data_IF_410400435440
#
_entry.id   IF_410400435440
#
_cell.length_a   1.000
_cell.length_b   1.000
_cell.length_c   1.000
_cell.angle_alpha   90.00
_cell.angle_beta   90.00
_cell.angle_gamma   90.00
#
_symmetry.space_group_name_H-M   'P 1'
#
loop_
_entity.id
_entity.type
_entity.pdbx_description
1 polymer ?
2 non-polymer ?
3 non-polymer ?
4 water ?
#
# COMPACT_ATOMS: atom_id res chain seq x y z
N UNK A 1 8.50 11.92 4.49
CA UNK A 1 8.77 12.86 5.63
C UNK A 1 8.41 12.23 6.96
N UNK A 2 8.43 13.01 8.03
CA UNK A 2 8.12 12.52 9.38
C UNK A 2 6.73 11.90 9.37
N UNK A 3 5.68 12.69 9.12
CA UNK A 3 4.30 12.19 9.10
C UNK A 3 4.15 11.11 8.03
N UNK A 4 3.65 9.94 8.43
CA UNK A 4 3.46 8.82 7.51
C UNK A 4 2.52 7.77 8.09
N UNK A 5 2.10 6.83 7.23
CA UNK A 5 1.23 5.73 7.63
C UNK A 5 1.94 4.41 7.29
N UNK A 6 1.45 3.33 7.88
CA UNK A 6 2.06 2.01 7.71
C UNK A 6 1.00 0.92 7.60
N UNK A 7 1.25 -0.07 6.75
CA UNK A 7 0.35 -1.20 6.58
C UNK A 7 1.13 -2.49 6.32
N UNK A 8 0.49 -3.62 6.60
CA UNK A 8 1.11 -4.91 6.36
C UNK A 8 0.20 -5.78 5.50
N UNK A 9 0.77 -6.37 4.45
CA UNK A 9 0.03 -7.24 3.56
C UNK A 9 0.56 -8.68 3.67
N UNK A 10 -0.35 -9.64 3.60
CA UNK A 10 0.01 -11.05 3.71
C UNK A 10 0.32 -11.67 2.35
N UNK A 11 1.61 -11.85 2.09
CA UNK A 11 2.06 -12.42 0.83
C UNK A 11 1.83 -13.92 0.73
N UNK A 12 1.30 -14.54 1.79
CA UNK A 12 1.04 -15.98 1.70
C UNK A 12 -0.31 -16.17 1.02
N UNK A 13 -1.01 -15.06 0.77
CA UNK A 13 -2.29 -15.12 0.08
C UNK A 13 -2.06 -14.55 -1.32
N UNK A 14 -2.79 -15.08 -2.31
CA UNK A 14 -2.64 -14.62 -3.69
C UNK A 14 -2.72 -13.13 -3.98
N UNK A 15 -3.69 -12.44 -3.38
CA UNK A 15 -3.85 -11.02 -3.66
C UNK A 15 -3.28 -10.04 -2.63
N UNK A 16 -2.31 -10.49 -1.83
CA UNK A 16 -1.68 -9.64 -0.80
C UNK A 16 -2.67 -8.79 -0.01
N UNK A 17 -3.63 -9.43 0.65
CA UNK A 17 -4.60 -8.64 1.42
C UNK A 17 -3.99 -8.02 2.67
N UNK A 18 -4.56 -6.90 3.12
CA UNK A 18 -4.09 -6.21 4.33
C UNK A 18 -4.41 -7.01 5.58
N UNK A 19 -3.45 -7.13 6.49
CA UNK A 19 -3.67 -7.84 7.75
C UNK A 19 -3.55 -6.85 8.91
N UNK A 20 -2.91 -5.71 8.66
CA UNK A 20 -2.73 -4.68 9.67
C UNK A 20 -2.48 -3.29 9.06
N UNK A 21 -3.04 -2.26 9.68
CA UNK A 21 -2.82 -0.89 9.22
C UNK A 21 -2.71 0.01 10.45
N UNK A 22 -1.79 0.96 10.38
CA UNK A 22 -1.57 1.90 11.48
C UNK A 22 -2.77 2.82 11.69
N UNK A 23 -2.83 3.41 12.88
CA UNK A 23 -3.89 4.35 13.25
C UNK A 23 -3.95 5.46 12.19
N UNK A 24 -2.77 5.95 11.79
CA UNK A 24 -2.69 7.00 10.79
C UNK A 24 -3.27 6.63 9.44
N UNK A 25 -3.04 5.40 9.00
CA UNK A 25 -3.56 4.95 7.71
C UNK A 25 -5.08 5.08 7.66
N UNK A 26 -5.76 4.58 8.69
CA UNK A 26 -7.22 4.65 8.74
C UNK A 26 -7.72 6.09 8.78
N UNK A 27 -7.11 6.90 9.63
CA UNK A 27 -7.49 8.30 9.79
C UNK A 27 -7.24 9.14 8.53
N UNK A 28 -6.15 8.87 7.83
CA UNK A 28 -5.84 9.62 6.62
C UNK A 28 -6.77 9.26 5.45
N UNK A 29 -6.91 7.96 5.19
CA UNK A 29 -7.74 7.47 4.08
C UNK A 29 -9.24 7.59 4.33
N UNK A 30 -9.63 7.63 5.61
CA UNK A 30 -11.03 7.73 5.96
C UNK A 30 -11.70 6.37 6.09
N UNK A 31 -10.95 5.29 5.84
CA UNK A 31 -11.51 3.95 5.94
C UNK A 31 -11.28 3.35 7.32
N UNK A 32 -12.14 2.41 7.71
CA UNK A 32 -11.99 1.76 9.00
C UNK A 32 -11.49 0.34 8.81
N UNK A 33 -10.97 -0.31 9.88
CA UNK A 33 -10.47 -1.68 9.77
C UNK A 33 -11.56 -2.63 9.29
N UNK A 34 -12.72 -2.54 9.93
CA UNK A 34 -13.85 -3.38 9.56
C UNK A 34 -14.32 -3.08 8.14
N UNK A 35 -13.46 -2.42 7.37
CA UNK A 35 -13.78 -2.05 5.99
C UNK A 35 -12.67 -2.44 5.01
N UNK A 36 -11.41 -2.32 5.43
CA UNK A 36 -10.30 -2.64 4.54
C UNK A 36 -9.43 -3.85 4.88
N UNK A 37 -9.57 -4.41 6.08
CA UNK A 37 -8.78 -5.58 6.42
C UNK A 37 -9.25 -6.74 5.55
N UNK A 38 -8.30 -7.51 5.04
CA UNK A 38 -8.64 -8.63 4.18
C UNK A 38 -8.73 -8.24 2.72
N UNK A 39 -8.43 -6.98 2.42
CA UNK A 39 -8.49 -6.48 1.05
C UNK A 39 -7.16 -5.94 0.54
N UNK A 40 -6.96 -6.02 -0.77
CA UNK A 40 -5.74 -5.51 -1.39
C UNK A 40 -5.87 -3.98 -1.35
N UNK A 41 -4.75 -3.28 -1.17
CA UNK A 41 -4.74 -1.82 -1.06
C UNK A 41 -5.08 -1.04 -2.34
N UNK A 42 -5.39 -1.74 -3.43
CA UNK A 42 -5.71 -1.08 -4.69
C UNK A 42 -6.98 -0.24 -4.63
N UNK A 43 -7.75 -0.38 -3.55
CA UNK A 43 -8.97 0.40 -3.43
C UNK A 43 -8.66 1.89 -3.25
N UNK A 44 -7.40 2.21 -2.99
CA UNK A 44 -7.01 3.61 -2.82
C UNK A 44 -6.80 4.32 -4.15
N UNK A 45 -6.73 3.53 -5.22
CA UNK A 45 -6.50 4.06 -6.56
C UNK A 45 -7.76 4.60 -7.23
N UNK A 46 -7.56 5.35 -8.31
CA UNK A 46 -8.71 5.91 -9.00
C UNK A 46 -8.43 6.33 -10.43
N UNK A 47 -9.28 7.22 -10.92
CA UNK A 47 -9.19 7.71 -12.29
C UNK A 47 -7.85 8.26 -12.75
N UNK A 48 -7.29 9.20 -12.00
CA UNK A 48 -6.02 9.77 -12.41
C UNK A 48 -4.79 8.96 -12.05
N UNK A 49 -4.98 7.80 -11.42
CA UNK A 49 -3.83 7.00 -11.04
C UNK A 49 -3.09 6.48 -12.25
N UNK A 50 -1.80 6.77 -12.32
CA UNK A 50 -0.98 6.35 -13.44
C UNK A 50 -0.78 4.84 -13.48
N UNK A 51 -1.42 4.16 -14.44
CA UNK A 51 -1.29 2.71 -14.55
C UNK A 51 0.15 2.23 -14.72
N UNK A 52 1.02 3.11 -15.21
CA UNK A 52 2.41 2.73 -15.40
C UNK A 52 3.10 2.56 -14.05
N UNK A 53 2.77 3.43 -13.10
CA UNK A 53 3.37 3.35 -11.77
C UNK A 53 2.81 2.14 -11.02
N UNK A 54 1.51 1.88 -11.21
CA UNK A 54 0.84 0.74 -10.59
C UNK A 54 1.52 -0.54 -11.09
N UNK A 55 1.79 -0.59 -12.39
CA UNK A 55 2.43 -1.77 -12.96
C UNK A 55 3.81 -2.00 -12.34
N UNK A 56 4.49 -0.92 -12.00
CA UNK A 56 5.81 -1.01 -11.40
C UNK A 56 5.72 -1.74 -10.05
N UNK A 57 4.72 -1.38 -9.26
CA UNK A 57 4.51 -2.01 -7.96
C UNK A 57 4.13 -3.48 -8.15
N UNK A 58 3.27 -3.73 -9.13
CA UNK A 58 2.84 -5.09 -9.40
C UNK A 58 4.04 -5.98 -9.74
N UNK A 59 4.93 -5.47 -10.58
CA UNK A 59 6.14 -6.20 -10.98
C UNK A 59 7.05 -6.50 -9.78
N UNK A 60 7.31 -5.47 -8.97
CA UNK A 60 8.16 -5.65 -7.80
C UNK A 60 7.61 -6.75 -6.89
N UNK A 61 6.30 -6.72 -6.66
CA UNK A 61 5.64 -7.70 -5.82
C UNK A 61 5.81 -9.12 -6.37
N UNK A 62 5.53 -9.29 -7.66
CA UNK A 62 5.67 -10.59 -8.29
C UNK A 62 7.12 -11.03 -8.25
N UNK A 63 8.05 -10.08 -8.18
CA UNK A 63 9.46 -10.44 -8.11
C UNK A 63 9.94 -10.53 -6.67
N UNK A 64 9.07 -10.19 -5.73
CA UNK A 64 9.45 -10.23 -4.32
C UNK A 64 10.56 -9.24 -4.03
N UNK A 65 10.44 -8.04 -4.58
CA UNK A 65 11.45 -7.01 -4.40
C UNK A 65 10.84 -5.72 -3.85
N UNK A 66 11.69 -4.86 -3.28
CA UNK A 66 11.24 -3.58 -2.74
C UNK A 66 11.00 -2.62 -3.90
N UNK A 67 10.26 -1.55 -3.64
CA UNK A 67 9.98 -0.60 -4.71
C UNK A 67 9.37 0.63 -4.10
N UNK A 68 9.62 1.77 -4.74
CA UNK A 68 9.09 3.03 -4.27
C UNK A 68 8.46 3.76 -5.44
N UNK A 69 7.24 4.25 -5.26
CA UNK A 69 6.57 4.98 -6.33
C UNK A 69 5.68 6.10 -5.82
N UNK A 70 5.41 7.06 -6.69
CA UNK A 70 4.56 8.20 -6.37
C UNK A 70 3.25 7.94 -7.10
N UNK A 71 2.16 7.85 -6.34
CA UNK A 71 0.86 7.57 -6.93
C UNK A 71 -0.25 8.47 -6.43
N UNK A 72 -1.21 8.73 -7.30
CA UNK A 72 -2.35 9.54 -6.94
C UNK A 72 -3.33 8.56 -6.30
N UNK A 73 -3.82 8.89 -5.11
CA UNK A 73 -4.77 8.04 -4.40
C UNK A 73 -5.97 8.88 -4.00
N UNK A 74 -7.00 8.22 -3.49
CA UNK A 74 -8.21 8.91 -3.08
C UNK A 74 -8.72 8.43 -1.72
N UNK A 75 -9.23 9.37 -0.94
CA UNK A 75 -9.79 9.07 0.37
C UNK A 75 -11.15 8.42 0.15
N UNK A 76 -11.74 7.88 1.22
CA UNK A 76 -13.04 7.24 1.13
C UNK A 76 -14.08 8.22 0.59
N UNK A 77 -13.90 9.50 0.90
CA UNK A 77 -14.83 10.52 0.44
C UNK A 77 -14.56 10.91 -1.02
N UNK A 78 -13.56 10.29 -1.64
CA UNK A 78 -13.28 10.59 -3.04
C UNK A 78 -12.25 11.68 -3.33
N UNK A 79 -11.79 12.39 -2.31
CA UNK A 79 -10.80 13.45 -2.52
C UNK A 79 -9.41 12.87 -2.77
N UNK A 80 -8.67 13.47 -3.71
CA UNK A 80 -7.33 13.01 -4.06
C UNK A 80 -6.20 13.50 -3.17
N UNK A 81 -5.09 12.76 -3.23
CA UNK A 81 -3.89 13.12 -2.51
C UNK A 81 -2.73 12.34 -3.12
N UNK A 82 -1.54 12.93 -3.08
CA UNK A 82 -0.37 12.29 -3.64
C UNK A 82 0.31 11.45 -2.57
N UNK A 83 0.56 10.20 -2.93
CA UNK A 83 1.15 9.23 -2.03
C UNK A 83 2.50 8.71 -2.50
N UNK A 84 3.51 8.91 -1.67
CA UNK A 84 4.84 8.41 -1.96
C UNK A 84 4.84 7.10 -1.20
N UNK A 85 4.71 6.01 -1.94
CA UNK A 85 4.64 4.68 -1.36
C UNK A 85 5.92 3.87 -1.52
N UNK A 86 6.29 3.18 -0.46
CA UNK A 86 7.46 2.33 -0.50
C UNK A 86 7.04 0.97 0.05
N UNK A 87 7.21 -0.06 -0.77
CA UNK A 87 6.84 -1.42 -0.39
C UNK A 87 8.10 -2.26 -0.16
N UNK A 88 8.12 -2.99 0.95
CA UNK A 88 9.25 -3.83 1.31
C UNK A 88 8.83 -5.27 1.62
N UNK A 89 9.49 -6.24 0.99
CA UNK A 89 9.17 -7.65 1.22
C UNK A 89 9.83 -8.15 2.51
N UNK A 90 9.10 -8.93 3.29
CA UNK A 90 9.65 -9.50 4.52
C UNK A 90 9.69 -11.00 4.25
N UNK A 91 10.88 -11.57 4.35
CA UNK A 91 11.12 -12.98 4.07
C UNK A 91 11.42 -13.88 5.27
N UNK A 92 11.20 -15.18 5.09
CA UNK A 92 11.51 -16.14 6.13
C UNK A 92 12.94 -16.59 5.84
N UNK A 93 13.56 -17.34 6.78
CA UNK A 93 14.94 -17.79 6.57
C UNK A 93 15.14 -18.57 5.27
N UNK A 94 14.10 -19.25 4.80
CA UNK A 94 14.22 -20.02 3.57
C UNK A 94 14.23 -19.13 2.32
N UNK A 95 14.21 -17.82 2.51
CA UNK A 95 14.22 -16.92 1.36
C UNK A 95 12.87 -16.56 0.79
N UNK A 96 11.81 -17.26 1.16
CA UNK A 96 10.49 -16.93 0.61
C UNK A 96 9.84 -15.72 1.28
N UNK A 97 9.05 -14.99 0.50
CA UNK A 97 8.35 -13.79 0.97
C UNK A 97 7.10 -14.14 1.76
N UNK A 98 7.07 -13.71 3.02
CA UNK A 98 5.94 -13.97 3.89
C UNK A 98 4.96 -12.80 3.94
N UNK A 99 5.51 -11.61 4.05
CA UNK A 99 4.70 -10.41 4.15
C UNK A 99 5.29 -9.27 3.35
N UNK A 100 4.47 -8.27 3.08
CA UNK A 100 4.93 -7.08 2.41
C UNK A 100 4.56 -5.94 3.33
N UNK A 101 5.50 -5.04 3.58
CA UNK A 101 5.21 -3.90 4.44
C UNK A 101 5.17 -2.64 3.59
N UNK A 102 4.24 -1.76 3.90
CA UNK A 102 4.13 -0.54 3.13
C UNK A 102 4.12 0.71 3.97
N UNK A 103 4.92 1.69 3.54
CA UNK A 103 4.98 2.97 4.23
C UNK A 103 4.46 4.01 3.24
N UNK A 104 3.41 4.72 3.63
CA UNK A 104 2.81 5.76 2.79
C UNK A 104 3.04 7.14 3.38
N UNK A 105 3.35 8.10 2.52
CA UNK A 105 3.58 9.48 2.93
C UNK A 105 2.78 10.39 2.00
N UNK A 106 1.90 11.22 2.56
CA UNK A 106 1.11 12.15 1.75
C UNK A 106 2.03 13.32 1.43
N UNK A 107 2.48 13.39 0.19
CA UNK A 107 3.38 14.45 -0.25
C UNK A 107 2.69 15.55 -1.04
N UNK A 108 1.37 15.62 -0.90
CA UNK A 108 0.58 16.64 -1.57
C UNK A 108 1.11 18.02 -1.16
N UNK A 109 1.71 18.08 0.03
CA UNK A 109 2.26 19.33 0.59
C UNK A 109 1.14 20.26 1.07
X LIG B 1 -11.58 -8.45 -2.89
X LIG B 1 -10.68 -7.80 -1.89
X LIG B 1 -11.00 -8.37 -4.29
X LIG B 1 -12.66 -7.94 -2.94
X LIG B 1 -11.74 -9.90 -2.57
X LIG C 1 -1.39 0.96 -3.90
X LIG C 1 -1.87 2.22 -3.75
X LIG C 1 -2.42 2.85 -4.60
X LIG C 1 -1.75 2.89 -2.47
X LIG C 1 -1.16 2.34 -1.35
X LIG C 1 -1.08 2.98 -0.27
X LIG C 1 -0.64 0.98 -1.49
X LIG C 1 -0.08 0.37 -0.46
X LIG C 1 0.41 -0.91 -0.62
X LIG C 1 1.03 -1.58 0.52
X LIG C 1 1.53 -2.86 0.42
X LIG C 1 2.20 -3.61 1.60
X LIG C 1 1.44 -3.60 -0.87
X LIG C 1 1.97 -5.02 -1.03
X LIG C 1 0.85 -2.99 -1.99
X LIG C 1 0.33 -1.66 -1.90
X LIG C 1 -0.29 -0.95 -2.99
X LIG C 1 -0.80 0.34 -2.84
X LIG C 1 -0.42 -1.55 -4.37
X LIG C 1 -1.65 -2.44 -4.58
X LIG C 1 -1.97 -3.14 -3.38
X LIG C 1 -1.36 -3.49 -5.68
X LIG C 1 -0.11 -4.21 -5.28
X LIG C 1 -1.01 -2.96 -7.03
X LIG C 1 -2.03 -2.07 -7.59
X LIG C 1 -0.77 -4.18 -7.94
X LIG C 1 -1.41 -4.09 -9.20
X LIG C 1 -2.89 -4.51 -9.52
X LIG C 1 -3.81 -3.66 -8.68
X LIG C 1 -3.09 -6.02 -9.23
X LIG C 1 -2.94 -4.16 -11.01
#
# INVERSE_FOLDING_TARGET
GLRHTFVVADATLPDCPLVYASEGFYAMTGYGPDEVLGHNCRFLQGEGTDPKEVQKIRDAIKKGEACSVRLLNYRKDGTPFWNLLTVTPIKTPDGRVSKFVGVQVDVTS
SO4 S O1 O2 O3 O4
FMN N1 C2 O2 N3 C4 O4 C4A N5 C5A C6 C7 C7M C8 C8M C9 C9A N10 C10 C1' C2' O2' C3' O3' C4' O4' C5' O5' P O1P O2P O3P
#
